data_IF_132536149015
#
_entry.id   IF_132536149015
#
_cell.length_a   1.000
_cell.length_b   1.000
_cell.length_c   1.000
_cell.angle_alpha   90.00
_cell.angle_beta   90.00
_cell.angle_gamma   90.00
#
_symmetry.space_group_name_H-M   'P 1'
#
loop_
_entity.id
_entity.type
_entity.pdbx_description
1 polymer ?
#
# COMPACT_ATOMS: atom_id res chain seq x y z
N UNK A 1 1.68 3.62 20.46
CA UNK A 1 0.68 4.83 20.73
C UNK A 1 1.50 5.97 19.39
N UNK A 2 2.63 6.12 20.30
CA UNK A 2 3.50 7.10 19.40
C UNK A 2 3.66 7.38 18.05
N UNK A 3 3.92 6.60 16.90
CA UNK A 3 3.71 6.75 15.04
C UNK A 3 2.39 7.18 15.25
N UNK A 4 1.06 6.87 15.22
CA UNK A 4 -0.03 6.99 14.65
C UNK A 4 -0.86 8.54 15.21
N UNK A 5 -0.24 9.35 16.36
CA UNK A 5 0.00 10.31 16.90
C UNK A 5 0.83 11.30 15.89
N UNK A 6 1.76 10.96 16.14
CA UNK A 6 2.83 11.94 15.44
C UNK A 6 2.62 11.64 13.83
N UNK A 7 1.92 10.88 13.16
CA UNK A 7 1.43 11.01 11.86
C UNK A 7 0.31 11.67 11.63
N UNK A 8 -0.72 12.09 12.93
CA UNK A 8 -1.68 12.74 12.62
C UNK A 8 -1.66 14.34 13.08
N UNK A 9 -0.11 14.62 13.53
CA UNK A 9 0.46 15.75 14.02
C UNK A 9 1.17 16.11 12.76
N UNK A 10 1.58 15.14 12.39
CA UNK A 10 2.47 16.04 10.32
C UNK A 10 1.79 16.59 9.34
N UNK A 11 1.73 17.81 9.08
CA UNK A 11 1.45 18.45 8.24
C UNK A 11 2.08 18.72 7.45
N UNK A 12 2.23 18.79 6.05
CA UNK A 12 3.29 19.40 4.77
C UNK A 12 2.78 19.21 3.80
N UNK A 13 2.72 19.93 2.60
CA UNK A 13 1.93 20.04 1.33
C UNK A 13 2.51 18.54 0.72
N UNK A 14 3.58 17.63 0.55
CA UNK A 14 3.63 16.75 -0.58
C UNK A 14 3.83 15.52 0.43
N UNK A 15 2.71 15.40 1.70
CA UNK A 15 2.58 14.26 2.30
C UNK A 15 0.81 14.11 2.34
N UNK A 16 0.07 12.97 2.41
CA UNK A 16 -1.06 12.87 2.69
C UNK A 16 -1.40 12.88 3.97
N UNK A 17 -2.38 13.56 4.31
CA UNK A 17 -2.92 13.66 5.69
C UNK A 17 -3.18 12.62 6.51
N UNK A 18 -2.66 11.83 7.61
CA UNK A 18 -3.93 11.13 8.23
C UNK A 18 -5.05 11.88 8.96
N UNK A 19 -6.80 11.16 8.76
CA UNK A 19 -7.62 12.25 9.27
C UNK A 19 -8.39 11.62 10.49
N UNK A 20 -7.68 10.09 10.11
CA UNK A 20 -8.32 9.33 11.31
C UNK A 20 -7.59 7.75 11.45
N UNK A 21 -7.84 7.55 12.94
CA UNK A 21 -7.22 6.01 13.07
C UNK A 21 -8.36 5.00 14.00
N UNK A 22 -8.68 3.82 13.78
CA UNK A 22 -9.49 3.16 14.30
C UNK A 22 -8.85 1.70 15.01
N UNK A 23 -9.12 1.29 15.83
CA UNK A 23 -8.61 0.10 16.40
C UNK A 23 -9.58 -0.84 17.42
N UNK A 24 -10.24 -2.15 17.03
CA UNK A 24 -11.24 -3.23 17.03
C UNK A 24 -10.15 -4.07 17.52
N UNK A 25 -10.95 -4.63 18.49
CA UNK A 25 -10.46 -6.12 19.20
C UNK A 25 -11.69 -6.80 19.26
N UNK A 26 -11.78 -8.04 18.62
CA UNK A 26 -12.85 -8.95 18.40
C UNK A 26 -12.38 -10.41 18.89
N UNK A 27 -13.49 -11.05 19.25
CA UNK A 27 -12.69 -12.65 20.19
C UNK A 27 -13.48 -13.24 19.08
N UNK A 28 -12.79 -14.07 18.34
CA UNK A 28 -13.21 -14.93 16.95
C UNK A 28 -12.68 -16.51 17.32
N UNK A 29 -14.07 -17.40 17.68
CA UNK A 29 -13.47 -18.46 17.90
C UNK A 29 -12.86 -19.24 16.67
N UNK A 30 -11.20 -19.75 16.78
CA UNK A 30 -10.75 -19.87 15.63
C UNK A 30 -10.19 -21.67 15.44
N UNK A 31 -10.99 -22.63 14.79
CA UNK A 31 -9.75 -23.95 14.48
C UNK A 31 -8.50 -24.27 14.22
N UNK A 32 -7.94 -24.90 15.29
CA UNK A 32 -6.41 -25.11 14.65
C UNK A 32 -6.69 -26.44 15.14
N UNK A 33 -6.07 -27.56 13.71
CA UNK A 33 -5.92 -28.96 14.27
C UNK A 33 -7.02 -29.65 15.08
N UNK A 34 -8.03 -29.47 15.01
CA UNK A 34 -9.60 -29.87 15.43
C UNK A 34 -9.93 -28.72 17.11
N UNK A 35 -8.96 -28.28 17.36
CA UNK A 35 -8.98 -27.77 18.39
C UNK A 35 -9.63 -25.80 18.14
N UNK A 36 -10.60 -26.02 18.86
CA UNK A 36 -11.53 -24.84 18.69
C UNK A 36 -11.19 -24.00 20.16
N UNK A 37 -10.19 -22.65 19.98
CA UNK A 37 -9.59 -21.65 20.80
C UNK A 37 -10.58 -20.17 20.84
N UNK A 38 -10.62 -19.26 21.80
CA UNK A 38 -11.03 -18.32 21.44
C UNK A 38 -9.74 -17.42 21.55
N UNK A 39 -9.43 -16.65 20.48
CA UNK A 39 -8.34 -15.66 20.28
C UNK A 39 -8.92 -14.45 19.78
N UNK A 40 -8.16 -13.14 20.67
CA UNK A 40 -8.47 -11.99 20.21
C UNK A 40 -7.74 -11.56 18.74
N UNK A 41 -8.72 -11.06 17.99
CA UNK A 41 -8.21 -10.50 16.95
C UNK A 41 -8.20 -8.91 16.65
N UNK A 42 -7.15 -8.22 16.56
CA UNK A 42 -7.11 -6.70 16.37
C UNK A 42 -6.97 -6.68 15.09
N UNK A 43 -7.74 -5.66 14.66
CA UNK A 43 -8.17 -4.76 13.19
C UNK A 43 -7.96 -3.40 13.81
N UNK A 44 -6.67 -2.93 12.31
CA UNK A 44 -6.52 -1.26 12.89
C UNK A 44 -6.76 -0.92 11.30
N UNK A 45 -7.42 0.61 11.59
CA UNK A 45 -7.61 1.13 10.49
C UNK A 45 -7.01 2.64 10.40
N UNK A 46 -5.96 3.07 8.92
CA UNK A 46 -6.05 4.71 9.29
C UNK A 46 -6.78 5.02 8.02
N UNK A 47 -7.37 6.34 8.32
CA UNK A 47 -8.03 7.35 7.42
C UNK A 47 -6.89 8.05 7.22
N UNK A 48 -7.18 7.98 5.49
CA UNK A 48 -6.04 9.49 5.11
C UNK A 48 -7.02 10.59 3.99
N UNK A 49 -6.54 11.17 3.92
CA UNK A 49 -7.40 12.64 2.98
C UNK A 49 -7.36 11.63 1.44
N UNK A 50 -8.48 12.32 0.72
CA UNK A 50 -8.53 11.70 -0.56
C UNK A 50 -7.53 12.30 -1.29
N UNK A 51 -7.26 11.01 -2.07
CA UNK A 51 -5.84 11.98 -3.26
C UNK A 51 -6.72 11.38 -4.81
N UNK A 52 -6.87 12.63 -4.95
CA UNK A 52 -7.84 12.90 -6.41
C UNK A 52 -7.35 12.07 -7.59
N UNK A 53 -5.75 12.41 -7.72
CA UNK A 53 -4.88 12.15 -8.82
C UNK A 53 -4.28 10.32 -8.42
N UNK A 54 -4.76 9.83 -7.64
CA UNK A 54 -4.15 8.43 -6.93
C UNK A 54 -2.65 8.85 -6.77
N UNK A 55 -2.11 7.49 -6.96
CA UNK A 55 -0.35 6.91 -6.52
C UNK A 55 0.26 7.01 -7.59
N UNK A 56 1.51 7.51 -7.78
CA UNK A 56 2.96 8.20 -8.77
C UNK A 56 2.92 6.80 -9.60
N UNK A 57 2.54 5.62 -9.03
CA UNK A 57 3.25 4.45 -9.66
C UNK A 57 2.14 4.22 -11.15
N UNK A 58 0.58 5.15 -11.01
CA UNK A 58 -0.33 4.92 -12.35
C UNK A 58 0.37 6.08 -13.38
N UNK A 59 1.25 7.27 -13.17
CA UNK A 59 1.49 7.78 -14.04
C UNK A 59 2.93 7.25 -14.73
N UNK A 60 3.80 6.59 -13.89
CA UNK A 60 4.93 5.66 -14.06
C UNK A 60 4.60 4.62 -15.07
N UNK A 61 3.46 3.74 -14.96
CA UNK A 61 2.84 2.77 -15.73
C UNK A 61 2.64 3.16 -17.01
N UNK A 62 1.86 4.37 -17.23
CA UNK A 62 1.87 5.13 -18.47
C UNK A 62 2.89 5.27 -19.21
N UNK A 63 3.96 6.32 -18.71
CA UNK A 63 5.16 6.66 -19.27
C UNK A 63 6.36 5.16 -19.95
N UNK A 64 6.20 3.95 -18.76
CA UNK A 64 6.85 2.71 -19.23
C UNK A 64 6.31 1.96 -19.89
N UNK A 65 4.92 2.08 -20.22
CA UNK A 65 4.24 1.57 -21.13
C UNK A 65 4.40 2.48 -22.68
N UNK A 66 4.75 3.96 -22.64
CA UNK A 66 4.81 4.42 -23.87
C UNK A 66 6.50 4.40 -24.24
N UNK A 67 7.31 4.18 -23.27
CA UNK A 67 8.99 4.55 -23.79
C UNK A 67 8.82 2.51 -24.45
N UNK A 68 8.25 1.79 -23.72
CA UNK A 68 8.65 0.41 -24.19
C UNK A 68 7.79 0.24 -25.61
N UNK A 69 6.35 0.45 -25.60
CA UNK A 69 5.69 0.31 -26.75
C UNK A 69 6.31 1.38 -27.88
N UNK A 70 7.02 2.49 -27.63
CA UNK A 70 7.15 3.50 -28.62
C UNK A 70 8.99 3.98 -29.02
N UNK A 71 9.55 3.16 -28.01
CA UNK A 71 10.89 3.40 -28.45
C UNK A 71 11.49 1.90 -28.98
N UNK A 72 11.54 1.85 -29.78
CA UNK A 72 11.91 0.51 -30.84
C UNK A 72 12.92 -0.58 -29.87
N UNK A 73 14.11 0.61 -29.59
CA UNK A 73 15.24 0.08 -28.59
C UNK A 73 15.68 -0.04 -27.81
N UNK A 74 14.42 0.25 -26.47
CA UNK A 74 14.30 0.63 -24.99
C UNK A 74 13.44 -1.31 -25.08
N UNK A 75 12.53 -1.66 -25.82
CA UNK A 75 11.87 -2.84 -25.81
C UNK A 75 12.75 -4.33 -25.58
N UNK A 76 14.13 -4.24 -26.17
CA UNK A 76 14.74 -5.21 -26.36
C UNK A 76 15.91 -5.26 -25.61
N UNK A 77 16.24 -4.03 -24.65
CA UNK A 77 16.87 -4.00 -23.55
C UNK A 77 16.69 -4.77 -22.47
N UNK A 78 15.04 -4.36 -21.96
CA UNK A 78 14.50 -4.69 -20.49
C UNK A 78 14.25 -6.08 -20.87
N UNK A 79 13.92 -6.80 -22.11
CA UNK A 79 13.65 -8.16 -21.95
C UNK A 79 14.87 -8.97 -22.06
N UNK A 80 16.56 -8.64 -22.24
CA UNK A 80 17.92 -9.34 -21.80
C UNK A 80 17.55 -9.38 -20.49
N UNK A 81 17.42 -7.82 -19.79
CA UNK A 81 17.92 -7.36 -18.28
C UNK A 81 16.92 -8.68 -17.89
N UNK A 82 15.82 -8.65 -17.89
CA UNK A 82 14.72 -10.07 -16.71
C UNK A 82 15.41 -11.26 -17.42
N UNK A 83 16.55 -11.43 -18.34
CA UNK A 83 16.66 -13.15 -18.55
C UNK A 83 17.95 -13.54 -17.86
N UNK A 84 18.52 -12.10 -17.12
CA UNK A 84 20.05 -12.83 -16.33
C UNK A 84 19.52 -12.65 -14.82
N UNK A 85 18.34 -13.09 -14.23
CA UNK A 85 17.73 -13.43 -12.97
C UNK A 85 17.52 -14.53 -12.85
#
# INVERSE_FOLDING_TARGET
>A
MNEVRSLMDLKHRNMVKLIGYCYDVQKKLVESSGKYTLVEMGERLLCYEYLPRGSLDKYLCGIILSVVLYIPDFGRVLYLNQLMH
#
